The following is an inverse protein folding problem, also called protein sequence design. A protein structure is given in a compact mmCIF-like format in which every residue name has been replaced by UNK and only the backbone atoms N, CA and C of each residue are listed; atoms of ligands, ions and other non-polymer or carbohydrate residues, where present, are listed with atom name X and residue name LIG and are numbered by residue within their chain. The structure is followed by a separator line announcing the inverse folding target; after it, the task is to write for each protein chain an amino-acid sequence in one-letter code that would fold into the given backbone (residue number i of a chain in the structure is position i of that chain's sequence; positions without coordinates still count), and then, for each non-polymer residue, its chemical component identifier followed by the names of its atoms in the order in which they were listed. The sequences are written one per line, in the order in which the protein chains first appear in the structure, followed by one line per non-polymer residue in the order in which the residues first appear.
data_IF_879143863934
#
_entry.id   IF_879143863934
#
_cell.length_a   1.000
_cell.length_b   1.000
_cell.length_c   1.000
_cell.angle_alpha   90.00
_cell.angle_beta   90.00
_cell.angle_gamma   90.00
#
_symmetry.space_group_name_H-M   'P 1'
#
loop_
_entity.id
_entity.type
_entity.pdbx_description
1 polymer ?
#
# COMPACT_ATOMS: atom_id res chain seq x y z
N UNK A 1 33.68 -33.14 -30.45
CA UNK A 1 32.71 -31.46 -29.89
C UNK A 1 33.23 -30.69 -29.20
N UNK A 2 33.56 -29.50 -29.37
CA UNK A 2 34.07 -28.59 -28.39
C UNK A 2 32.55 -27.92 -27.63
N UNK A 3 31.86 -28.02 -27.05
CA UNK A 3 30.72 -27.32 -26.19
C UNK A 3 30.76 -25.86 -25.72
N UNK A 4 31.94 -25.19 -25.75
CA UNK A 4 32.32 -23.46 -25.61
C UNK A 4 31.18 -23.01 -26.57
N UNK A 5 31.65 -23.70 -27.87
CA UNK A 5 31.35 -22.64 -29.02
C UNK A 5 29.55 -22.43 -28.81
N UNK A 6 29.12 -23.17 -28.34
CA UNK A 6 27.40 -22.85 -28.24
C UNK A 6 27.25 -22.44 -26.32
N UNK A 7 28.10 -22.53 -25.57
CA UNK A 7 27.82 -21.95 -24.06
C UNK A 7 28.35 -20.58 -24.14
N UNK A 8 29.12 -20.18 -24.66
CA UNK A 8 29.91 -19.12 -24.88
C UNK A 8 28.64 -17.83 -25.18
N UNK A 9 28.02 -17.79 -26.74
CA UNK A 9 26.94 -17.48 -27.33
C UNK A 9 25.58 -17.63 -26.31
N UNK A 10 25.32 -18.69 -26.04
CA UNK A 10 23.99 -18.73 -25.06
C UNK A 10 24.23 -18.21 -23.83
N UNK A 11 25.11 -17.99 -23.12
CA UNK A 11 25.65 -17.07 -22.01
C UNK A 11 25.29 -15.73 -22.04
N UNK A 12 25.62 -15.12 -23.12
CA UNK A 12 25.76 -13.55 -23.33
C UNK A 12 24.61 -13.24 -23.69
N UNK A 13 23.83 -14.34 -24.71
CA UNK A 13 22.34 -14.03 -25.08
C UNK A 13 21.12 -14.16 -23.71
N UNK A 14 21.62 -14.85 -22.61
CA UNK A 14 20.93 -14.79 -21.74
C UNK A 14 21.22 -13.47 -20.37
N UNK A 15 22.26 -13.05 -20.60
CA UNK A 15 23.02 -11.72 -20.17
C UNK A 15 22.73 -10.58 -20.66
N UNK A 16 22.83 -10.78 -22.23
CA UNK A 16 21.91 -9.05 -23.19
C UNK A 16 20.31 -9.52 -22.21
N UNK A 17 19.49 -10.60 -22.40
CA UNK A 17 17.97 -10.28 -22.46
C UNK A 17 17.71 -10.22 -20.51
N UNK A 18 18.64 -10.23 -19.66
CA UNK A 18 18.74 -9.57 -18.50
C UNK A 18 19.09 -7.82 -18.72
N UNK A 19 19.97 -8.11 -19.29
CA UNK A 19 20.59 -6.31 -19.02
C UNK A 19 19.32 -5.52 -19.64
N UNK A 20 18.88 -6.09 -20.77
CA UNK A 20 17.54 -5.29 -21.60
C UNK A 20 16.73 -5.40 -21.03
N UNK A 21 16.30 -6.76 -20.10
CA UNK A 21 14.96 -6.41 -18.84
C UNK A 21 15.30 -5.26 -18.07
N UNK A 22 16.05 -5.09 -17.42
CA UNK A 22 17.03 -4.55 -16.13
C UNK A 22 16.38 -3.08 -16.52
N UNK A 23 17.15 -2.09 -18.18
CA UNK A 23 16.85 -0.82 -18.45
C UNK A 23 15.70 -0.73 -18.78
N UNK A 24 14.72 -1.40 -19.02
CA UNK A 24 13.11 -1.56 -19.72
C UNK A 24 12.62 -1.39 -18.04
N UNK A 25 12.76 -2.07 -16.87
CA UNK A 25 12.15 -1.75 -15.58
C UNK A 25 12.53 -0.92 -14.81
N UNK A 26 14.14 -0.02 -15.23
CA UNK A 26 14.28 1.34 -14.91
C UNK A 26 13.29 2.58 -15.58
N UNK A 27 13.40 2.45 -16.81
CA UNK A 27 12.54 3.28 -17.93
C UNK A 27 10.79 2.81 -17.19
N UNK A 28 10.43 1.68 -16.83
CA UNK A 28 9.15 1.44 -16.83
C UNK A 28 8.51 2.76 -15.29
N UNK A 29 9.47 2.87 -14.91
CA UNK A 29 8.96 4.32 -13.71
C UNK A 29 8.52 3.33 -12.23
N UNK A 30 8.83 2.21 -12.19
CA UNK A 30 8.36 1.29 -11.36
C UNK A 30 9.38 1.64 -10.16
N UNK A 31 10.45 2.31 -9.99
CA UNK A 31 11.49 2.71 -8.92
C UNK A 31 10.96 3.85 -8.14
N UNK A 32 9.58 4.66 -8.75
CA UNK A 32 9.09 5.92 -8.27
C UNK A 32 8.50 5.83 -7.09
N UNK A 33 7.16 4.55 -7.33
CA UNK A 33 7.04 3.85 -6.11
C UNK A 33 7.65 3.81 -4.88
N UNK A 34 8.89 3.48 -5.13
CA UNK A 34 9.74 2.75 -4.07
C UNK A 34 10.44 3.92 -3.12
N UNK A 35 10.48 4.61 -4.22
CA UNK A 35 11.64 6.19 -3.24
C UNK A 35 10.39 6.60 -2.61
N UNK A 36 9.17 6.89 -2.97
CA UNK A 36 8.37 7.27 -2.17
C UNK A 36 7.52 6.54 -0.84
N UNK A 37 7.80 5.20 -0.65
CA UNK A 37 7.99 3.94 0.30
C UNK A 37 9.24 4.64 1.26
N UNK A 38 10.25 4.31 0.84
CA UNK A 38 11.72 4.43 1.54
C UNK A 38 11.99 5.96 1.99
N UNK A 39 10.96 6.66 1.27
CA UNK A 39 10.65 8.35 2.33
C UNK A 39 10.13 8.23 3.41
N UNK A 40 8.54 7.41 3.08
CA UNK A 40 7.81 7.25 4.40
C UNK A 40 8.55 6.71 5.44
N UNK A 41 9.13 6.01 5.59
CA UNK A 41 9.84 4.66 6.42
C UNK A 41 10.99 5.59 7.06
N UNK A 42 11.37 6.43 5.99
CA UNK A 42 12.62 6.85 7.18
C UNK A 42 12.16 8.58 7.55
N UNK A 43 11.26 8.91 7.16
CA UNK A 43 10.30 9.90 7.46
C UNK A 43 9.29 9.40 9.03
N UNK A 44 9.01 8.59 8.74
CA UNK A 44 8.07 8.34 9.48
C UNK A 44 8.62 7.57 11.05
N UNK A 45 9.28 7.80 11.46
CA UNK A 45 9.95 7.91 12.89
C UNK A 45 9.56 8.77 13.94
N UNK A 46 9.27 9.91 12.92
CA UNK A 46 8.51 11.12 13.98
C UNK A 46 7.26 11.60 13.84
N UNK A 47 6.13 11.15 13.30
CA UNK A 47 4.94 11.17 12.63
C UNK A 47 3.74 10.20 12.77
N UNK A 48 3.63 8.93 13.65
CA UNK A 48 2.25 8.45 14.13
C UNK A 48 1.89 9.16 14.71
N UNK A 49 0.96 10.06 14.91
CA UNK A 49 -0.23 10.85 15.14
C UNK A 49 -1.44 9.27 15.21
N UNK A 50 -1.57 8.42 16.32
CA UNK A 50 -2.67 7.45 15.98
C UNK A 50 -3.67 8.06 15.08
N UNK A 51 -4.06 7.25 14.22
CA UNK A 51 -5.44 7.04 13.16
C UNK A 51 -6.66 7.45 14.70
N UNK A 52 -6.81 8.69 15.06
CA UNK A 52 -7.54 8.50 15.40
C UNK A 52 -8.87 8.58 14.71
N UNK A 53 -9.82 7.78 14.21
CA UNK A 53 -10.76 7.42 13.75
C UNK A 53 -11.95 8.56 14.50
N UNK A 54 -12.27 9.75 13.55
CA UNK A 54 -13.42 10.45 14.25
C UNK A 54 -14.83 10.27 14.15
N UNK A 55 -14.73 9.36 13.40
CA UNK A 55 -16.42 8.47 13.92
C UNK A 55 -16.75 7.73 14.71
N UNK A 56 -15.42 7.07 15.70
CA UNK A 56 -15.94 6.44 17.14
C UNK A 56 -16.46 7.34 18.26
N UNK A 57 -15.46 8.77 18.39
CA UNK A 57 -15.95 9.25 19.74
C UNK A 57 -17.60 9.43 19.64
N UNK A 58 -18.41 10.11 18.78
CA UNK A 58 -19.42 10.10 18.86
C UNK A 58 -20.29 9.15 19.48
N UNK A 59 -19.95 7.67 19.26
CA UNK A 59 -20.87 6.80 19.50
C UNK A 59 -20.30 6.58 21.54
N UNK A 60 -19.19 6.62 21.65
CA UNK A 60 -18.82 6.61 23.08
C UNK A 60 -19.18 7.53 24.22
N UNK A 61 -19.89 8.78 23.89
CA UNK A 61 -20.96 9.33 24.52
C UNK A 61 -22.13 9.62 24.62
N UNK A 62 -23.43 8.30 24.01
CA UNK A 62 -24.40 8.49 24.06
C UNK A 62 -24.75 7.56 25.67
N UNK A 63 -24.75 8.17 26.43
CA UNK A 63 -25.30 7.67 27.77
C UNK A 63 -26.91 6.73 27.87
N UNK A 64 -26.52 5.24 28.03
CA UNK A 64 -27.33 4.45 28.40
C UNK A 64 -28.39 5.15 29.39
N UNK A 65 -29.43 5.35 29.14
CA UNK A 65 -30.30 5.95 29.92
C UNK A 65 -31.89 6.47 29.17
N UNK A 66 -33.07 5.42 29.76
CA UNK A 66 -34.12 5.40 29.42
C UNK A 66 -34.79 6.84 29.65
N UNK A 67 -36.09 6.75 28.72
CA UNK A 67 -37.12 7.97 28.35
C UNK A 67 -38.47 7.67 27.98
N UNK A 68 -39.23 6.65 28.29
CA UNK A 68 -40.50 6.84 27.67
C UNK A 68 -41.20 7.95 26.99
N UNK A 69 -41.81 8.12 26.19
CA UNK A 69 -42.73 8.97 25.06
C UNK A 69 -43.28 8.09 24.07
N UNK A 70 -43.90 7.17 24.45
CA UNK A 70 -44.70 7.09 22.71
C UNK A 70 -46.42 7.92 23.20
N UNK A 71 -46.04 8.70 22.41
CA UNK A 71 -47.11 10.22 21.65
C UNK A 71 -48.25 9.35 21.60
N UNK A 72 -49.51 9.82 22.71
CA UNK A 72 -50.53 9.40 22.46
C UNK A 72 -51.16 9.89 21.23
N UNK A 73 -51.32 9.14 20.19
CA UNK A 73 -52.17 9.40 19.21
C UNK A 73 -53.49 8.78 19.80
N UNK A 74 -54.21 9.52 19.70
CA UNK A 74 -55.93 9.42 20.46
C UNK A 74 -56.69 10.45 19.53
N UNK A 75 -56.94 10.54 18.50
CA UNK A 75 -57.87 10.50 17.77
C UNK A 75 -58.73 9.92 16.92
N UNK A 76 -59.94 9.62 17.03
CA UNK A 76 -60.89 8.74 16.32
C UNK A 76 -61.29 8.26 15.36
#
# INVERSE_FOLDING_TARGET
MNYLVVLIPTALAMGAVGLLAFFWSLRSGQYDDLDGAAERVLLNDEDEMPLTDPGRQERAEQPAGGGVSGDKTMVS
#
